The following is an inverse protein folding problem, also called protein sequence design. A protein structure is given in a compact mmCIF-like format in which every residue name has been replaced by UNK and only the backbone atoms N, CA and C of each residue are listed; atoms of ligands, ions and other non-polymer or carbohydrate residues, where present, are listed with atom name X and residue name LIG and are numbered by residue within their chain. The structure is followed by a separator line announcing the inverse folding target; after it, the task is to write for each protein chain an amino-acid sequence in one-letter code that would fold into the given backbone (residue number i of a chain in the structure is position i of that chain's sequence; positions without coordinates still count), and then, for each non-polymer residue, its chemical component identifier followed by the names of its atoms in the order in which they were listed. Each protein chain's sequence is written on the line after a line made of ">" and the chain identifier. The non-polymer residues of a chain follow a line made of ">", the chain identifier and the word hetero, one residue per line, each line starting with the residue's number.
data_IF_241058452778
#
_entry.id   IF_241058452778
#
_cell.length_a   1.000
_cell.length_b   1.000
_cell.length_c   1.000
_cell.angle_alpha   90.00
_cell.angle_beta   90.00
_cell.angle_gamma   90.00
#
_symmetry.space_group_name_H-M   'P 1'
#
loop_
_entity.id
_entity.type
_entity.pdbx_description
1 polymer ?
#
# COMPACT_ATOMS: atom_id res chain seq x y z
N UNK A 1 52.64 45.66 -10.61
CA UNK A 1 53.59 45.40 -9.67
C UNK A 1 53.92 44.22 -9.15
N UNK A 2 54.59 43.26 -9.14
CA UNK A 2 55.14 42.23 -9.00
C UNK A 2 53.73 40.97 -7.85
N UNK A 3 53.63 40.43 -8.16
CA UNK A 3 54.35 38.93 -8.18
C UNK A 3 55.17 38.45 -6.33
N UNK A 4 54.42 37.31 -5.92
CA UNK A 4 55.62 36.81 -5.29
C UNK A 4 54.44 35.41 -4.69
N UNK A 5 55.38 34.14 -4.98
CA UNK A 5 55.55 33.04 -5.55
C UNK A 5 55.82 32.28 -3.57
N UNK A 6 55.66 30.87 -3.47
CA UNK A 6 56.20 30.18 -3.40
C UNK A 6 55.27 29.25 -2.15
N UNK A 7 55.01 28.03 -1.65
CA UNK A 7 56.23 26.94 -1.73
C UNK A 7 55.24 25.49 -1.81
N UNK A 8 55.46 24.66 -2.31
CA UNK A 8 55.17 22.99 -1.78
C UNK A 8 55.44 22.63 -0.60
N UNK A 9 54.89 21.83 0.15
CA UNK A 9 55.67 20.46 0.08
C UNK A 9 54.85 19.19 0.23
N UNK A 10 54.93 17.93 -0.51
CA UNK A 10 55.41 16.74 -0.22
C UNK A 10 54.40 15.42 0.47
N UNK A 11 53.43 14.52 -0.21
CA UNK A 11 54.12 13.30 -0.26
C UNK A 11 54.35 12.74 0.56
N UNK A 12 53.44 11.68 0.83
CA UNK A 12 53.96 10.11 0.74
C UNK A 12 53.21 9.35 0.86
N UNK A 13 53.52 8.20 -0.27
CA UNK A 13 52.81 7.28 -0.87
C UNK A 13 54.03 5.87 -0.57
N UNK A 14 54.15 4.73 0.53
CA UNK A 14 54.87 3.51 0.67
C UNK A 14 53.40 2.32 0.85
N UNK A 15 53.57 1.64 -0.10
CA UNK A 15 53.85 0.13 -0.49
C UNK A 15 53.52 -0.40 0.72
N UNK A 16 52.45 -1.55 0.19
CA UNK A 16 53.31 -3.06 0.58
C UNK A 16 53.38 -4.24 1.77
N UNK A 17 52.90 -4.86 2.06
CA UNK A 17 53.29 -6.24 2.52
C UNK A 17 52.92 -7.38 2.23
N UNK A 18 52.48 -8.36 1.34
CA UNK A 18 51.85 -9.52 1.15
C UNK A 18 51.86 -10.60 2.69
N UNK A 19 51.25 -11.09 2.70
CA UNK A 19 51.85 -12.25 3.83
C UNK A 19 50.68 -13.66 3.49
N UNK A 20 50.74 -14.33 2.77
CA UNK A 20 50.55 -15.77 2.34
C UNK A 20 50.33 -16.64 4.17
N UNK A 21 49.57 -17.55 4.01
CA UNK A 21 49.13 -18.32 5.03
C UNK A 21 48.29 -19.52 4.56
N UNK A 22 49.23 -20.70 4.39
CA UNK A 22 48.02 -21.72 3.82
C UNK A 22 48.89 -22.66 4.82
N UNK A 23 47.51 -23.31 5.58
CA UNK A 23 48.36 -24.31 6.66
C UNK A 23 46.96 -25.91 6.09
N UNK A 24 47.60 -26.37 5.66
CA UNK A 24 46.85 -27.77 4.92
C UNK A 24 47.60 -28.90 5.93
N UNK A 25 46.42 -29.91 6.74
CA UNK A 25 46.80 -30.85 7.58
C UNK A 25 45.81 -32.04 7.24
N UNK A 26 46.30 -32.83 6.43
CA UNK A 26 45.41 -34.38 6.26
C UNK A 26 45.32 -35.54 7.54
N UNK A 27 44.46 -36.91 7.12
CA UNK A 27 44.27 -37.39 8.45
C UNK A 27 42.64 -37.66 8.40
N UNK A 28 41.95 -38.42 8.52
CA UNK A 28 42.00 -40.02 7.87
C UNK A 28 41.84 -40.69 8.93
N UNK A 29 40.85 -41.50 8.93
CA UNK A 29 40.70 -43.13 8.96
C UNK A 29 38.85 -43.37 9.15
N UNK A 30 37.95 -44.07 8.28
CA UNK A 30 37.41 -44.99 7.99
C UNK A 30 36.47 -45.83 9.19
N UNK A 31 35.14 -45.90 7.97
CA UNK A 31 34.09 -47.29 8.24
C UNK A 31 33.16 -47.14 9.09
N UNK A 32 31.86 -47.35 8.82
CA UNK A 32 31.60 -48.57 8.48
C UNK A 32 29.92 -47.98 8.32
N UNK A 33 29.61 -49.30 6.93
CA UNK A 33 28.52 -48.96 6.18
C UNK A 33 27.13 -49.63 6.75
N UNK A 34 26.13 -49.68 6.38
CA UNK A 34 24.81 -50.49 6.14
C UNK A 34 23.82 -49.94 5.51
N UNK A 35 23.70 -51.16 4.41
CA UNK A 35 22.75 -50.81 3.45
C UNK A 35 21.19 -50.96 3.37
N UNK A 36 20.32 -50.47 2.94
CA UNK A 36 19.03 -51.71 2.23
C UNK A 36 18.11 -50.11 2.44
N UNK A 37 17.34 -50.09 0.99
CA UNK A 37 17.54 -50.45 -0.25
C UNK A 37 16.78 -49.65 -1.46
N UNK A 38 17.35 -49.71 -2.46
CA UNK A 38 16.63 -49.67 -3.53
C UNK A 38 15.65 -50.71 -4.28
N UNK A 39 14.65 -50.82 -4.63
CA UNK A 39 13.91 -51.85 -5.67
C UNK A 39 13.19 -50.98 -6.72
N UNK A 40 13.39 -50.75 -7.57
CA UNK A 40 12.66 -50.84 -9.33
C UNK A 40 13.61 -52.10 -9.86
N UNK A 41 12.76 -52.62 -10.64
CA UNK A 41 12.33 -52.20 -12.18
C UNK A 41 11.26 -52.95 -12.54
N UNK A 42 10.49 -52.70 -13.85
CA UNK A 42 10.86 -53.51 -15.26
C UNK A 42 9.55 -52.88 -16.36
N UNK A 43 9.58 -52.73 -16.96
CA UNK A 43 8.99 -52.73 -18.50
C UNK A 43 8.57 -53.83 -19.04
N UNK A 44 7.38 -53.79 -19.61
CA UNK A 44 6.59 -54.30 -21.07
C UNK A 44 6.15 -55.59 -20.90
N UNK A 45 5.66 -56.47 -21.91
CA UNK A 45 5.15 -56.13 -23.81
C UNK A 45 3.99 -56.10 -23.54
N UNK A 46 3.21 -55.16 -25.20
CA UNK A 46 1.91 -56.06 -25.53
C UNK A 46 1.91 -56.91 -26.00
N UNK A 47 1.01 -57.33 -26.77
CA UNK A 47 0.69 -57.50 -28.55
C UNK A 47 -0.49 -57.38 -29.25
N UNK A 48 -0.75 -56.96 -29.73
CA UNK A 48 -1.73 -56.41 -31.07
C UNK A 48 -2.24 -57.60 -31.76
N UNK A 49 -3.72 -56.93 -32.78
CA UNK A 49 -4.88 -57.75 -33.06
C UNK A 49 -6.18 -57.45 -32.53
N UNK A 50 -7.03 -56.97 -33.08
CA UNK A 50 -8.04 -57.14 -34.48
C UNK A 50 -9.15 -55.90 -35.11
N UNK A 51 -9.24 -55.72 -35.77
CA UNK A 51 -10.35 -55.04 -36.47
C UNK A 51 -11.28 -56.12 -37.06
N UNK A 52 -12.46 -55.90 -37.52
CA UNK A 52 -13.18 -54.90 -38.25
C UNK A 52 -14.30 -54.83 -38.06
N UNK A 53 -14.78 -53.54 -39.06
CA UNK A 53 -15.63 -53.42 -39.61
C UNK A 53 -17.34 -53.50 -39.34
N UNK A 54 -17.94 -52.62 -39.23
CA UNK A 54 -19.21 -52.66 -40.35
C UNK A 54 -19.97 -51.27 -40.30
N UNK A 55 -20.08 -50.65 -41.03
CA UNK A 55 -21.01 -49.36 -41.62
C UNK A 55 -22.44 -49.64 -42.05
N UNK A 56 -23.56 -48.68 -41.51
CA UNK A 56 -24.33 -48.44 -42.24
C UNK A 56 -25.12 -47.42 -40.99
N UNK A 57 -25.20 -45.96 -42.22
CA UNK A 57 -26.46 -44.96 -42.07
C UNK A 57 -27.66 -45.29 -42.56
N UNK A 58 -28.70 -44.66 -42.92
CA UNK A 58 -29.19 -43.59 -41.90
C UNK A 58 -30.43 -43.08 -41.65
N UNK A 59 -30.45 -42.24 -41.37
CA UNK A 59 -31.65 -41.02 -41.70
C UNK A 59 -33.24 -40.73 -40.75
N UNK A 60 -33.29 -40.04 -39.65
CA UNK A 60 -34.61 -38.84 -39.68
C UNK A 60 -35.33 -39.62 -38.63
N UNK A 61 -35.34 -38.65 -37.13
CA UNK A 61 -36.35 -38.13 -36.63
C UNK A 61 -35.76 -37.06 -35.70
N UNK A 62 -36.46 -35.63 -35.39
CA UNK A 62 -36.51 -34.72 -35.06
C UNK A 62 -38.14 -34.48 -34.72
N UNK A 63 -38.37 -33.77 -33.84
CA UNK A 63 -38.09 -33.32 -32.52
C UNK A 63 -38.92 -34.09 -31.47
N UNK A 64 -37.96 -34.13 -30.09
CA UNK A 64 -39.12 -34.21 -28.48
C UNK A 64 -37.81 -33.04 -27.62
N UNK A 65 -38.60 -32.04 -27.22
CA UNK A 65 -37.98 -31.19 -26.11
C UNK A 65 -37.57 -31.93 -24.84
N UNK A 66 -36.79 -32.02 -24.27
CA UNK A 66 -36.35 -32.11 -22.90
C UNK A 66 -35.41 -31.80 -22.05
N UNK A 67 -36.07 -30.78 -21.37
CA UNK A 67 -35.25 -29.47 -20.21
C UNK A 67 -33.93 -29.59 -19.63
N UNK A 68 -33.60 -28.47 -20.22
CA UNK A 68 -32.01 -27.85 -19.67
C UNK A 68 -31.63 -28.87 -18.35
N UNK A 69 -30.33 -29.49 -18.42
CA UNK A 69 -29.01 -28.83 -17.46
C UNK A 69 -28.77 -27.67 -16.89
N UNK A 70 -28.94 -27.24 -15.46
CA UNK A 70 -29.16 -25.85 -15.30
C UNK A 70 -27.38 -25.01 -15.53
N UNK A 71 -27.54 -23.77 -15.87
CA UNK A 71 -26.55 -22.91 -16.36
C UNK A 71 -25.38 -22.68 -14.77
N UNK A 72 -24.61 -22.61 -14.39
CA UNK A 72 -23.59 -22.65 -12.79
C UNK A 72 -24.47 -20.79 -12.86
N UNK A 73 -24.29 -21.05 -11.58
CA UNK A 73 -25.48 -19.63 -11.47
C UNK A 73 -24.43 -18.61 -11.47
N UNK A 74 -25.68 -17.97 -12.34
CA UNK A 74 -24.57 -16.13 -12.80
C UNK A 74 -24.89 -15.63 -11.08
N UNK A 75 -24.25 -14.76 -10.88
CA UNK A 75 -24.51 -14.08 -9.70
C UNK A 75 -25.09 -12.78 -9.90
N UNK A 76 -25.86 -12.66 -9.09
CA UNK A 76 -26.99 -11.83 -9.15
C UNK A 76 -26.37 -10.15 -9.95
N UNK A 77 -27.18 -9.64 -10.94
CA UNK A 77 -26.67 -8.58 -11.39
C UNK A 77 -26.23 -7.52 -10.64
N UNK A 78 -24.77 -7.69 -10.23
CA UNK A 78 -24.20 -6.41 -9.16
C UNK A 78 -24.66 -5.40 -9.67
N UNK A 79 -24.81 -4.16 -9.38
CA UNK A 79 -25.17 -2.69 -9.75
C UNK A 79 -24.11 -2.03 -10.99
N UNK A 80 -24.03 -1.63 -11.87
CA UNK A 80 -23.60 -1.88 -13.23
C UNK A 80 -23.25 -0.23 -12.97
N UNK A 81 -21.83 0.17 -12.41
CA UNK A 81 -21.08 0.88 -12.06
C UNK A 81 -20.41 1.40 -13.17
N UNK A 82 -20.78 2.55 -13.66
CA UNK A 82 -20.80 3.23 -14.95
C UNK A 82 -19.00 3.86 -14.71
N UNK A 83 -18.11 3.64 -15.73
CA UNK A 83 -16.81 4.25 -15.86
C UNK A 83 -16.43 5.46 -16.13
N UNK A 84 -17.45 6.35 -16.40
CA UNK A 84 -17.29 7.53 -16.74
C UNK A 84 -18.05 8.64 -15.15
N UNK A 85 -17.56 10.20 -14.69
CA UNK A 85 -17.98 11.21 -14.35
C UNK A 85 -17.40 10.06 -13.07
N UNK A 86 -16.63 9.87 -12.51
CA UNK A 86 -16.38 9.05 -11.18
C UNK A 86 -14.29 9.19 -11.63
N UNK A 87 -13.84 10.01 -10.55
CA UNK A 87 -12.58 9.88 -9.98
C UNK A 87 -12.11 8.68 -9.59
N UNK A 88 -11.09 7.76 -10.57
CA UNK A 88 -10.63 6.74 -10.04
C UNK A 88 -8.99 6.22 -9.51
N UNK A 89 -9.48 6.24 -8.62
CA UNK A 89 -7.67 5.30 -8.42
C UNK A 89 -7.45 3.92 -8.61
N UNK A 90 -6.00 4.23 -8.87
CA UNK A 90 -5.32 3.03 -9.38
C UNK A 90 -5.44 1.79 -8.09
N UNK A 91 -6.04 0.56 -8.10
CA UNK A 91 -5.87 -0.20 -6.76
C UNK A 91 -5.05 -1.50 -7.38
N UNK A 92 -4.81 -1.67 -8.48
CA UNK A 92 -3.82 -2.63 -9.28
C UNK A 92 -3.57 -2.43 -10.80
N UNK A 93 -2.36 -2.97 -10.63
CA UNK A 93 -2.43 -2.49 -12.07
C UNK A 93 -1.41 -4.28 -12.87
N UNK A 94 -0.98 -3.99 -14.35
CA UNK A 94 -0.32 -5.62 -14.74
C UNK A 94 0.92 -4.53 -14.81
N UNK A 95 2.08 -5.46 -13.93
CA UNK A 95 3.36 -4.91 -14.07
C UNK A 95 4.07 -5.49 -14.85
N UNK A 96 5.27 -5.26 -15.11
CA UNK A 96 5.86 -5.59 -16.18
C UNK A 96 6.22 -7.05 -16.53
N UNK A 97 6.33 -8.24 -15.08
CA UNK A 97 6.19 -9.10 -15.08
C UNK A 97 4.78 -10.12 -15.19
N UNK A 98 3.61 -9.60 -15.52
CA UNK A 98 2.11 -9.70 -15.70
C UNK A 98 1.89 -10.61 -14.72
N UNK A 99 2.13 -9.30 -13.44
CA UNK A 99 1.40 -9.64 -12.24
C UNK A 99 0.40 -8.68 -11.84
N UNK A 100 -0.49 -8.82 -10.67
CA UNK A 100 -1.49 -7.67 -11.04
C UNK A 100 -0.31 -7.28 -9.24
N UNK A 101 -0.18 -5.98 -9.13
CA UNK A 101 0.81 -5.25 -8.17
C UNK A 101 -0.11 -4.38 -7.70
N UNK A 102 0.26 -3.81 -6.81
CA UNK A 102 -0.59 -2.38 -5.65
C UNK A 102 0.77 -1.37 -6.02
N UNK A 103 0.04 -0.18 -6.42
CA UNK A 103 0.75 1.19 -6.54
C UNK A 103 1.85 1.78 -5.71
N UNK A 104 3.06 1.90 -5.84
CA UNK A 104 4.02 2.24 -4.44
C UNK A 104 3.58 4.22 -4.37
N UNK A 105 2.98 4.85 -5.63
CA UNK A 105 3.02 5.87 -5.42
C UNK A 105 1.31 5.96 -6.12
N UNK A 106 0.71 7.22 -5.28
CA UNK A 106 -0.24 7.62 -5.75
C UNK A 106 -0.81 7.36 -7.20
N UNK A 107 -1.99 7.04 -8.19
CA UNK A 107 -2.28 6.80 -9.42
C UNK A 107 -3.73 7.15 -9.74
N UNK A 108 -4.39 8.16 -10.50
CA UNK A 108 -5.43 8.40 -10.30
C UNK A 108 -6.12 8.69 -11.88
N UNK A 109 -7.29 8.36 -12.57
CA UNK A 109 -7.70 8.83 -13.73
C UNK A 109 -8.83 8.63 -13.71
N UNK A 110 -9.49 9.81 -14.66
CA UNK A 110 -10.44 10.27 -14.88
C UNK A 110 -11.31 10.32 -16.41
N UNK A 111 -12.12 9.71 -16.32
CA UNK A 111 -13.35 9.22 -18.03
C UNK A 111 -14.03 10.39 -18.16
N UNK A 112 -14.29 11.04 -18.69
CA UNK A 112 -14.78 11.84 -18.89
C UNK A 112 -15.16 12.52 -20.60
N UNK A 113 -16.31 12.94 -20.99
CA UNK A 113 -16.75 13.29 -22.37
C UNK A 113 -15.47 13.07 -23.35
N UNK A 114 -14.79 11.62 -23.57
CA UNK A 114 -14.58 10.86 -24.91
C UNK A 114 -12.76 11.29 -24.44
N UNK A 115 -12.13 11.39 -23.43
CA UNK A 115 -11.27 11.89 -22.74
C UNK A 115 -10.77 10.70 -21.41
N UNK A 116 -9.72 10.40 -21.52
CA UNK A 116 -9.09 9.51 -20.12
C UNK A 116 -7.92 10.54 -19.69
N UNK A 117 -7.81 11.09 -18.69
CA UNK A 117 -6.34 11.91 -18.01
C UNK A 117 -6.47 11.53 -16.50
N UNK A 118 -5.45 11.92 -16.24
CA UNK A 118 -5.14 11.88 -14.60
C UNK A 118 -3.41 11.95 -14.74
N UNK A 119 -3.12 11.16 -13.38
CA UNK A 119 -1.75 10.65 -13.17
C UNK A 119 -1.00 9.36 -12.37
N UNK A 120 0.07 9.51 -13.54
CA UNK A 120 0.20 7.58 -13.29
C UNK A 120 1.46 7.42 -12.42
N UNK A 121 1.84 8.25 -11.11
CA UNK A 121 2.38 8.15 -9.87
C UNK A 121 3.42 9.28 -10.45
N UNK A 122 4.06 9.56 -11.70
CA UNK A 122 4.73 10.53 -11.68
C UNK A 122 5.14 11.63 -12.55
N UNK A 123 4.14 11.28 -13.86
CA UNK A 123 3.74 12.31 -14.38
C UNK A 123 2.26 12.13 -14.78
N UNK A 124 1.71 13.34 -15.34
CA UNK A 124 0.11 13.79 -15.88
C UNK A 124 0.19 12.82 -17.55
N UNK A 125 -0.83 12.38 -17.46
CA UNK A 125 -1.21 11.56 -18.87
C UNK A 125 -2.67 11.81 -19.65
N UNK A 126 -2.88 11.88 -21.05
CA UNK A 126 -4.25 12.12 -21.02
C UNK A 126 -4.43 11.34 -22.37
N UNK A 127 -5.32 11.01 -22.71
CA UNK A 127 -5.83 9.95 -24.04
C UNK A 127 -7.33 10.01 -24.58
N UNK A 128 -7.77 10.50 -25.22
CA UNK A 128 -8.60 9.95 -26.55
C UNK A 128 -9.31 8.14 -26.11
N UNK A 129 -10.83 8.36 -25.41
CA UNK A 129 -11.27 6.89 -25.82
C UNK A 129 -12.48 6.80 -26.32
N UNK A 130 -12.96 5.66 -26.83
CA UNK A 130 -14.17 5.57 -27.14
C UNK A 130 -15.16 4.98 -26.48
N UNK A 131 -16.35 5.01 -25.87
CA UNK A 131 -16.52 3.83 -24.98
C UNK A 131 -18.69 3.47 -26.13
N UNK A 132 -18.46 2.20 -26.25
CA UNK A 132 -19.51 1.32 -26.51
C UNK A 132 -20.27 0.30 -25.48
N UNK A 133 -21.11 0.67 -25.03
CA UNK A 133 -21.39 -0.25 -23.73
C UNK A 133 -20.17 -0.46 -22.69
N UNK A 134 -19.59 -1.51 -22.55
CA UNK A 134 -18.61 -1.94 -21.85
C UNK A 134 -17.62 -2.04 -22.67
N UNK A 135 -17.43 -2.10 -24.09
CA UNK A 135 -15.83 -2.05 -25.13
C UNK A 135 -15.76 -0.38 -24.85
N UNK A 136 -14.32 -0.52 -24.54
CA UNK A 136 -13.56 0.54 -24.41
C UNK A 136 -11.93 0.53 -25.09
N UNK A 137 -11.83 1.55 -25.82
CA UNK A 137 -10.87 2.09 -26.69
C UNK A 137 -9.80 2.82 -26.53
N UNK A 138 -8.88 2.64 -26.11
CA UNK A 138 -7.67 3.82 -25.70
C UNK A 138 -7.71 4.08 -27.26
N UNK A 139 -7.06 5.81 -27.22
CA UNK A 139 -6.56 5.94 -28.28
C UNK A 139 -4.71 6.61 -28.38
N UNK A 140 -4.00 7.18 -28.83
CA UNK A 140 -3.22 7.61 -28.34
C UNK A 140 -2.63 8.27 -26.91
N UNK A 141 -1.89 7.83 -26.37
CA UNK A 141 -1.48 8.38 -24.66
C UNK A 141 -0.45 9.03 -25.22
N UNK A 142 -0.69 10.65 -24.53
CA UNK A 142 -0.02 11.32 -24.48
C UNK A 142 0.63 11.63 -22.45
N UNK A 143 1.94 11.89 -22.59
CA UNK A 143 1.91 11.97 -20.75
C UNK A 143 3.48 13.06 -21.09
N UNK A 144 3.56 13.54 -19.61
CA UNK A 144 4.71 14.65 -19.43
C UNK A 144 6.12 13.56 -19.18
N UNK A 145 7.31 14.51 -19.12
CA UNK A 145 8.57 13.92 -18.75
C UNK A 145 9.40 14.47 -17.94
N UNK A 146 8.55 14.54 -16.80
CA UNK A 146 9.42 14.67 -15.17
C UNK A 146 10.15 13.54 -15.18
N UNK A 147 11.25 13.69 -13.81
CA UNK A 147 11.86 12.56 -13.64
C UNK A 147 11.44 12.11 -11.87
N UNK A 148 11.63 11.21 -11.47
CA UNK A 148 10.96 10.96 -10.58
C UNK A 148 12.30 9.52 -9.90
N UNK A 149 11.49 8.85 -8.61
CA UNK A 149 12.51 7.94 -8.54
C UNK A 149 11.94 6.76 -9.13
N UNK A 150 13.12 5.99 -9.35
CA UNK A 150 13.10 4.64 -10.47
C UNK A 150 11.84 3.56 -10.31
N UNK A 151 11.43 3.52 -8.95
CA UNK A 151 10.18 2.35 -8.97
C UNK A 151 8.63 3.54 -9.46
N UNK A 152 8.81 4.63 -9.15
CA UNK A 152 7.77 5.40 -9.64
C UNK A 152 7.63 5.88 -11.28
N UNK A 153 8.86 6.00 -11.73
CA UNK A 153 9.00 5.66 -13.48
C UNK A 153 8.62 4.56 -13.66
N UNK A 154 8.44 3.31 -13.28
CA UNK A 154 8.53 1.69 -13.31
C UNK A 154 7.29 1.17 -13.16
N UNK A 155 6.55 2.06 -12.10
CA UNK A 155 4.87 2.11 -11.79
C UNK A 155 4.39 2.96 -13.07
N UNK A 156 4.35 4.03 -13.34
CA UNK A 156 4.04 4.72 -14.10
C UNK A 156 3.76 3.79 -15.59
N UNK A 157 5.23 3.56 -16.24
CA UNK A 157 5.47 3.10 -17.77
C UNK A 157 4.36 1.72 -17.93
N UNK A 158 4.22 1.10 -16.74
CA UNK A 158 3.68 -0.36 -16.45
C UNK A 158 2.29 0.51 -16.64
N UNK A 159 1.60 1.30 -16.07
CA UNK A 159 -0.16 1.88 -15.41
C UNK A 159 -0.48 2.02 -16.91
N UNK A 160 0.30 3.05 -17.68
CA UNK A 160 0.17 3.43 -19.32
C UNK A 160 -0.35 2.21 -20.11
N UNK A 161 1.26 1.17 -19.71
CA UNK A 161 0.91 0.15 -20.94
C UNK A 161 -0.36 -0.30 -20.86
N UNK A 162 -0.78 -0.40 -18.97
CA UNK A 162 -1.60 -1.51 -19.32
C UNK A 162 -3.15 -0.96 -19.61
N UNK A 163 -3.01 0.60 -19.25
CA UNK A 163 -4.64 1.10 -20.09
C UNK A 163 -4.51 1.12 -21.39
N UNK A 164 -3.17 1.08 -22.01
CA UNK A 164 -3.00 1.64 -23.63
C UNK A 164 -3.75 -0.16 -24.35
N UNK A 165 -3.71 -1.26 -23.33
CA UNK A 165 -3.93 -2.42 -23.62
C UNK A 165 -6.11 -2.62 -23.33
N UNK A 166 -6.26 -1.34 -22.51
CA UNK A 166 -7.44 -2.24 -22.29
C UNK A 166 -8.46 -1.95 -23.73
N UNK A 167 -9.53 -3.06 -24.03
CA UNK A 167 -10.63 -3.39 -24.68
C UNK A 167 -11.49 -3.15 -24.04
N UNK A 168 -12.18 -3.33 -22.45
CA UNK A 168 -12.97 -3.69 -22.18
C UNK A 168 -12.97 -2.89 -20.25
N UNK A 169 -14.15 -2.49 -20.06
CA UNK A 169 -14.48 -2.25 -18.89
C UNK A 169 -15.41 -3.18 -18.12
N UNK A 170 -15.74 -4.02 -16.70
CA UNK A 170 -16.17 -5.02 -15.85
C UNK A 170 -16.58 -3.97 -14.36
N UNK A 171 -18.05 -4.21 -13.90
CA UNK A 171 -17.74 -3.74 -12.30
C UNK A 171 -16.86 -4.94 -11.91
N UNK A 172 -16.65 -4.27 -10.42
CA UNK A 172 -15.61 -5.10 -9.64
C UNK A 172 -16.14 -4.96 -8.28
N UNK A 173 -15.98 -5.84 -7.13
CA UNK A 173 -16.24 -5.63 -5.46
C UNK A 173 -16.51 -4.17 -5.08
N UNK A 174 -15.25 -3.44 -5.79
CA UNK A 174 -14.98 -1.98 -4.93
C UNK A 174 -14.77 -1.03 -6.16
N UNK A 175 -15.19 -1.65 -7.13
CA UNK A 175 -14.70 -0.34 -8.52
C UNK A 175 -15.09 -1.10 -9.56
N UNK A 176 -14.04 -0.88 -10.62
CA UNK A 176 -14.24 -1.52 -11.57
C UNK A 176 -13.10 -1.95 -12.12
N UNK A 177 -13.05 -3.04 -13.27
CA UNK A 177 -11.71 -3.32 -13.92
C UNK A 177 -11.74 -3.19 -15.69
N UNK A 178 -10.71 -2.73 -16.07
CA UNK A 178 -10.23 -3.13 -17.49
C UNK A 178 -9.58 -3.89 -17.57
N UNK A 179 -10.20 -4.34 -18.73
CA UNK A 179 -10.18 -5.56 -19.37
C UNK A 179 -9.10 -5.68 -20.40
N UNK A 180 -7.89 -6.70 -21.21
CA UNK A 180 -7.67 -6.77 -22.33
C UNK A 180 -8.36 -7.08 -23.00
N UNK A 181 -8.21 -7.10 -24.96
CA UNK A 181 -9.16 -7.86 -25.62
C UNK A 181 -8.91 -9.47 -25.23
N UNK A 182 -8.14 -10.11 -24.33
CA UNK A 182 -8.52 -11.91 -23.90
C UNK A 182 -9.23 -11.73 -22.89
N UNK A 183 -9.67 -10.64 -22.20
CA UNK A 183 -10.98 -10.64 -20.90
C UNK A 183 -9.53 -10.82 -19.92
N UNK A 184 -8.88 -10.29 -19.71
CA UNK A 184 -7.63 -10.09 -18.48
C UNK A 184 -7.64 -8.81 -17.85
N UNK A 185 -7.94 -8.88 -16.85
CA UNK A 185 -7.60 -7.65 -15.99
C UNK A 185 -6.08 -6.90 -15.70
N UNK A 186 -6.25 -5.64 -16.62
CA UNK A 186 -5.15 -5.32 -16.63
C UNK A 186 -4.71 -3.85 -15.56
N UNK A 187 -6.25 -3.22 -15.34
CA UNK A 187 -6.08 -2.59 -14.09
C UNK A 187 -7.13 -2.50 -13.67
N UNK A 188 -7.55 -2.25 -12.11
CA UNK A 188 -8.19 -2.39 -11.01
C UNK A 188 -8.27 -1.27 -10.47
N UNK A 189 -9.70 -0.25 -10.43
CA UNK A 189 -9.67 1.21 -10.31
C UNK A 189 -10.60 0.72 -8.78
N UNK A 190 -10.64 1.58 -8.08
CA UNK A 190 -11.45 2.14 -7.28
C UNK A 190 -11.69 3.46 -6.94
N UNK A 191 -13.38 3.70 -6.33
CA UNK A 191 -13.68 5.52 -6.32
C UNK A 191 -12.70 6.05 -5.63
N UNK A 192 -11.82 6.98 -6.49
CA UNK A 192 -11.12 8.05 -5.84
C UNK A 192 -11.68 8.98 -4.51
N UNK A 193 -12.14 8.32 -3.67
CA UNK A 193 -12.28 9.33 -2.25
C UNK A 193 -11.11 10.27 -1.85
N UNK A 194 -11.16 11.14 -2.27
CA UNK A 194 -10.06 12.26 -1.96
C UNK A 194 -10.07 11.93 -0.11
N UNK A 195 -9.01 11.71 0.68
CA UNK A 195 -9.19 11.24 1.79
C UNK A 195 -8.84 12.98 2.31
N UNK A 196 -9.80 13.58 3.33
CA UNK A 196 -10.17 14.66 3.64
C UNK A 196 -9.36 14.56 4.51
N UNK A 197 -7.75 15.98 4.26
CA UNK A 197 -6.54 15.73 5.10
C UNK A 197 -7.09 16.22 6.15
N UNK A 198 -6.57 15.41 7.29
CA UNK A 198 -6.90 15.87 8.99
C UNK A 198 -5.88 17.29 8.83
N UNK A 199 -6.69 17.83 9.76
CA UNK A 199 -6.35 18.91 9.95
C UNK A 199 -5.29 19.06 10.79
N UNK A 200 -4.28 19.88 11.12
CA UNK A 200 -3.16 19.42 12.36
C UNK A 200 -3.48 19.25 13.47
N UNK A 201 -4.33 20.92 13.85
CA UNK A 201 -5.12 20.85 15.17
C UNK A 201 -6.52 20.04 14.66
N UNK A 202 -7.19 19.23 16.15
CA UNK A 202 -8.46 19.35 16.53
C UNK A 202 -8.38 17.40 16.14
N UNK A 203 -7.14 17.10 16.15
CA UNK A 203 -6.87 15.74 16.05
C UNK A 203 -5.75 15.32 17.26
N UNK A 204 -6.43 14.32 17.64
CA UNK A 204 -5.61 13.08 18.35
C UNK A 204 -4.50 12.28 17.06
N UNK A 205 -3.34 11.96 17.17
CA UNK A 205 -2.40 12.16 16.30
C UNK A 205 -1.12 11.12 17.63
N UNK A 206 -1.59 9.55 16.90
CA UNK A 206 -1.01 8.63 17.74
C UNK A 206 0.26 8.26 17.08
N UNK A 207 1.41 8.71 17.64
CA UNK A 207 2.77 7.74 16.61
C UNK A 207 2.97 6.53 16.54
N UNK A 208 3.70 6.07 15.06
CA UNK A 208 3.48 4.67 14.57
C UNK A 208 5.29 4.29 14.54
N UNK A 209 5.81 5.43 13.99
CA UNK A 209 7.05 4.92 14.20
C UNK A 209 7.99 6.66 14.86
N UNK A 210 8.93 6.01 15.34
CA UNK A 210 10.14 7.20 15.99
C UNK A 210 11.32 7.29 15.73
N UNK A 211 12.18 8.11 15.12
CA UNK A 211 13.48 8.06 15.31
C UNK A 211 14.20 7.78 16.77
N UNK A 212 14.87 6.56 16.82
CA UNK A 212 15.63 6.13 18.25
C UNK A 212 16.80 7.02 18.60
N UNK A 213 17.35 8.14 17.32
CA UNK A 213 18.52 8.53 17.73
C UNK A 213 19.82 8.18 16.86
N UNK A 214 19.84 6.94 16.56
CA UNK A 214 20.54 6.27 15.66
C UNK A 214 20.25 6.67 13.90
N UNK A 215 19.35 7.71 13.42
CA UNK A 215 19.53 8.20 12.57
C UNK A 215 18.35 7.19 11.82
N UNK A 216 17.78 5.88 12.63
CA UNK A 216 17.05 5.07 11.82
C UNK A 216 15.28 4.52 12.85
N UNK A 217 14.72 4.22 12.41
CA UNK A 217 13.05 4.61 12.76
C UNK A 217 12.41 3.40 13.04
N UNK A 218 12.06 3.51 14.45
CA UNK A 218 11.61 1.82 14.75
C UNK A 218 10.24 2.15 15.02
N UNK A 219 9.47 1.26 15.29
CA UNK A 219 7.97 1.12 15.95
C UNK A 219 7.97 1.09 17.25
N UNK A 220 7.21 1.67 17.50
CA UNK A 220 6.74 1.54 19.50
C UNK A 220 6.86 0.30 20.07
N UNK A 221 7.28 0.45 21.27
CA UNK A 221 6.74 -1.05 22.01
C UNK A 221 5.43 -0.82 22.28
N UNK A 222 5.28 -2.36 21.94
CA UNK A 222 3.45 -2.89 22.49
C UNK A 222 3.44 -2.69 24.10
N UNK A 223 2.01 -2.15 23.55
CA UNK A 223 1.16 -1.75 25.02
C UNK A 223 1.58 -0.33 25.61
N UNK A 224 2.66 0.56 24.78
CA UNK A 224 2.78 2.07 24.93
C UNK A 224 1.52 3.18 24.12
N UNK A 225 1.54 3.86 24.16
CA UNK A 225 0.76 4.80 23.33
C UNK A 225 1.17 6.28 23.86
N UNK A 226 1.87 6.57 22.78
CA UNK A 226 2.08 8.13 22.44
C UNK A 226 1.40 8.84 21.72
N UNK A 227 1.19 9.71 22.13
CA UNK A 227 -0.13 11.05 21.39
C UNK A 227 0.88 12.41 21.21
N UNK A 228 0.05 13.08 20.17
CA UNK A 228 0.58 14.64 19.85
C UNK A 228 -1.05 15.21 19.65
N UNK A 229 -1.11 16.51 20.44
CA UNK A 229 -2.40 17.09 20.11
C UNK A 229 -1.76 18.61 19.94
N UNK A 230 -2.31 18.85 18.10
CA UNK A 230 -1.89 20.45 18.22
C UNK A 230 -3.14 21.27 18.67
N UNK A 231 -2.97 22.68 19.04
CA UNK A 231 -4.26 23.54 19.43
C UNK A 231 -4.32 24.69 18.69
N UNK A 232 -5.18 24.94 18.21
CA UNK A 232 -5.24 26.77 17.70
C UNK A 232 -4.68 27.71 17.94
N UNK A 233 -4.37 27.04 19.71
CA UNK A 233 -3.27 28.32 20.49
C UNK A 233 -2.05 27.96 20.22
N UNK A 234 -1.42 27.56 18.92
CA UNK A 234 -0.44 27.12 19.51
C UNK A 234 0.80 26.26 19.65
N UNK A 235 -0.08 25.41 21.13
CA UNK A 235 -0.20 24.72 22.03
C UNK A 235 0.36 22.94 21.44
N UNK A 236 1.46 22.39 21.49
CA UNK A 236 1.75 20.99 21.13
C UNK A 236 1.81 20.33 22.88
N UNK A 237 0.69 19.18 23.06
CA UNK A 237 0.72 18.92 23.90
C UNK A 237 0.71 16.93 23.71
N UNK A 238 0.68 15.93 25.10
CA UNK A 238 0.73 14.80 24.50
C UNK A 238 1.32 14.01 25.37
N UNK A 239 1.35 12.89 25.34
CA UNK A 239 1.41 11.42 26.33
C UNK A 239 2.78 10.80 25.23
N UNK A 240 4.06 11.07 26.09
CA UNK A 240 5.26 10.18 25.55
C UNK A 240 5.53 8.62 25.94
N UNK A 241 4.46 8.40 26.73
CA UNK A 241 4.14 6.88 26.80
C UNK A 241 4.64 6.77 28.20
N UNK A 242 4.99 7.29 28.97
CA UNK A 242 5.16 6.87 30.86
C UNK A 242 5.12 8.86 31.23
N UNK A 243 5.37 9.52 30.54
CA UNK A 243 5.21 11.42 30.88
C UNK A 243 4.40 11.55 30.08
N UNK A 244 3.50 12.62 30.52
CA UNK A 244 3.14 14.23 29.76
C UNK A 244 3.93 15.09 29.08
N UNK A 245 3.89 15.52 28.39
CA UNK A 245 4.53 16.60 27.57
C UNK A 245 4.17 17.83 27.18
N UNK A 246 4.80 18.89 26.83
CA UNK A 246 4.35 20.10 26.21
C UNK A 246 5.05 20.92 25.60
N UNK A 247 4.88 21.77 24.66
CA UNK A 247 5.52 22.70 23.76
C UNK A 247 4.98 23.59 23.10
N UNK A 248 5.59 24.96 22.90
CA UNK A 248 4.64 25.78 22.00
C UNK A 248 5.06 25.70 20.88
N UNK A 249 4.27 25.59 19.72
CA UNK A 249 4.58 25.57 18.19
C UNK A 249 4.16 26.87 17.51
N UNK A 250 4.76 26.80 15.98
CA UNK A 250 4.79 28.17 15.45
C UNK A 250 4.92 27.47 13.99
N UNK A 251 4.29 27.26 12.74
CA UNK A 251 4.07 27.34 11.48
C UNK A 251 4.54 28.10 10.45
N UNK A 252 4.95 28.14 9.75
CA UNK A 252 5.62 29.06 8.17
C UNK A 252 4.83 27.96 6.72
N UNK A 253 4.26 27.93 6.46
CA UNK A 253 3.88 26.84 5.11
C UNK A 253 4.29 25.61 5.55
N UNK A 254 5.10 24.69 5.17
CA UNK A 254 5.55 23.40 5.90
C UNK A 254 6.34 23.11 6.70
N UNK A 255 6.97 24.33 7.14
CA UNK A 255 7.59 24.27 8.21
C UNK A 255 7.36 24.11 9.55
N UNK A 256 7.78 23.57 10.99
CA UNK A 256 7.53 23.80 12.12
C UNK A 256 8.38 24.58 12.89
N UNK A 257 8.18 25.11 13.83
CA UNK A 257 9.03 25.38 15.22
C UNK A 257 8.39 24.93 16.11
N UNK A 258 9.03 24.33 17.04
CA UNK A 258 9.04 23.75 18.68
C UNK A 258 9.70 24.78 19.40
N UNK A 259 9.21 25.37 20.43
CA UNK A 259 10.04 25.50 21.72
C UNK A 259 10.55 24.22 22.47
N UNK A 260 11.20 24.66 23.22
CA UNK A 260 12.33 23.45 23.77
C UNK A 260 10.88 22.44 24.62
N UNK A 261 10.78 21.29 24.87
CA UNK A 261 9.58 20.22 25.79
C UNK A 261 9.84 20.73 27.29
N UNK A 262 8.63 20.79 27.76
CA UNK A 262 8.44 20.11 29.31
C UNK A 262 7.59 19.21 29.32
N UNK A 263 8.46 18.08 30.33
CA UNK A 263 7.34 16.91 30.31
C UNK A 263 7.77 16.65 31.92
N UNK A 264 6.60 16.06 32.40
CA UNK A 264 6.26 15.36 33.51
C UNK A 264 7.94 14.28 34.19
N UNK A 265 7.81 14.09 35.76
CA UNK A 265 8.98 13.09 35.52
C UNK A 265 8.49 11.64 36.30
N UNK A 266 7.89 11.49 36.24
CA UNK A 266 7.57 9.86 36.68
C UNK A 266 8.36 9.21 35.90
N UNK A 267 8.28 8.06 36.98
CA UNK A 267 9.13 6.67 36.67
C UNK A 267 7.97 5.56 36.39
N UNK A 268 8.45 4.88 35.28
CA UNK A 268 7.33 3.78 34.42
C UNK A 268 8.46 2.46 34.46
N UNK A 269 8.20 1.14 35.06
CA UNK A 269 9.16 0.10 34.76
C UNK A 269 8.46 -0.72 33.60
N UNK A 270 7.58 -0.54 33.10
CA UNK A 270 6.65 -1.82 32.06
C UNK A 270 6.12 -0.84 30.89
N UNK A 271 6.11 -1.50 30.26
CA UNK A 271 6.89 -2.30 29.41
C UNK A 271 8.05 -1.89 29.65
N UNK A 272 9.21 -3.01 29.66
CA UNK A 272 10.90 -2.98 29.67
C UNK A 272 11.06 -1.82 28.17
N UNK A 273 12.08 -0.95 28.70
CA UNK A 273 12.53 0.35 27.28
C UNK A 273 11.66 1.19 27.38
N UNK A 274 10.52 1.35 28.20
CA UNK A 274 9.17 2.61 27.96
C UNK A 274 9.95 3.81 28.24
N UNK A 275 11.17 4.20 28.77
CA UNK A 275 11.28 5.10 28.90
C UNK A 275 12.72 5.65 28.62
N UNK A 276 13.17 4.77 27.67
CA UNK A 276 13.88 5.02 26.87
C UNK A 276 13.14 5.43 25.13
N UNK A 277 12.07 4.64 25.18
CA UNK A 277 11.34 5.19 24.22
C UNK A 277 10.93 6.64 24.23
N UNK A 278 10.78 6.71 25.44
CA UNK A 278 10.10 8.21 25.72
C UNK A 278 11.22 9.68 25.67
N UNK A 279 12.82 8.94 25.57
CA UNK A 279 13.15 10.25 25.65
C UNK A 279 13.90 10.10 24.35
N UNK A 280 13.83 8.75 23.28
CA UNK A 280 13.97 8.62 22.07
C UNK A 280 12.98 10.05 21.31
N UNK A 281 11.74 9.60 21.78
CA UNK A 281 10.03 10.01 20.81
C UNK A 281 10.81 11.59 21.23
N UNK A 282 10.77 12.12 22.80
CA UNK A 282 11.29 13.51 23.19
C UNK A 282 12.38 14.28 21.90
N UNK A 283 13.39 13.39 22.00
CA UNK A 283 14.37 13.83 21.33
C UNK A 283 14.41 14.50 19.70
N UNK A 284 13.47 12.66 19.37
CA UNK A 284 13.20 12.99 18.00
C UNK A 284 12.21 14.39 17.42
N UNK A 285 11.03 14.38 18.27
CA UNK A 285 10.28 15.32 18.01
C UNK A 285 10.91 16.90 18.00
N UNK A 286 12.18 16.78 19.30
CA UNK A 286 12.45 18.32 19.48
C UNK A 286 13.44 18.62 17.95
N UNK A 287 14.11 17.79 17.21
CA UNK A 287 14.44 18.02 15.83
C UNK A 287 13.71 17.85 14.31
N UNK A 288 11.99 18.36 15.05
CA UNK A 288 10.89 18.31 14.04
C UNK A 288 11.11 19.93 13.36
N UNK A 289 11.33 19.86 11.82
CA UNK A 289 11.52 21.56 11.08
C UNK A 289 11.00 21.55 10.35
N UNK A 290 9.98 20.61 9.66
CA UNK A 290 9.01 20.02 8.50
C UNK A 290 8.15 19.43 9.50
N UNK A 291 6.85 19.47 8.19
CA UNK A 291 5.71 18.62 8.81
C UNK A 291 4.81 18.41 7.72
N UNK A 292 4.27 17.46 7.40
CA UNK A 292 3.17 17.29 6.47
C UNK A 292 2.18 16.11 6.49
N UNK A 293 0.68 16.35 6.14
CA UNK A 293 -0.18 15.36 6.24
C UNK A 293 -0.38 15.15 5.14
N UNK A 294 -0.49 13.58 4.81
CA UNK A 294 -1.25 12.66 3.66
C UNK A 294 -2.18 11.54 4.32
N UNK A 295 -3.34 12.23 3.68
CA UNK A 295 -4.79 11.23 4.37
C UNK A 295 -4.63 11.48 6.16
N UNK A 296 -4.64 10.33 6.65
CA UNK A 296 -4.79 10.63 7.90
C UNK A 296 -3.37 10.16 8.53
N UNK A 297 -1.88 10.58 8.12
CA UNK A 297 -0.76 10.57 8.45
C UNK A 297 -0.05 11.47 8.29
N UNK A 298 0.66 11.89 10.00
CA UNK A 298 1.15 13.00 10.05
C UNK A 298 2.73 12.71 10.17
N UNK A 299 3.36 13.42 9.22
CA UNK A 299 4.95 13.09 9.37
C UNK A 299 5.48 14.72 10.01
N UNK A 300 6.54 14.36 11.13
CA UNK A 300 7.36 15.70 11.29
C UNK A 300 8.91 15.19 10.36
N UNK A 301 9.63 15.62 9.75
CA UNK A 301 10.96 15.62 9.41
C UNK A 301 11.89 16.68 10.16
N UNK A 302 12.98 16.36 9.77
CA UNK A 302 14.20 17.57 10.49
C UNK A 302 14.84 18.32 9.51
N UNK A 303 15.84 18.94 9.47
CA UNK A 303 16.04 20.01 8.57
C UNK A 303 16.74 19.89 7.60
N UNK A 304 17.12 18.31 7.47
CA UNK A 304 17.94 17.36 6.85
C UNK A 304 16.84 16.64 5.39
N UNK A 305 15.61 16.80 6.22
CA UNK A 305 14.34 15.68 5.40
C UNK A 305 14.34 14.28 6.22
N UNK A 306 15.39 14.17 7.15
CA UNK A 306 14.73 12.82 8.17
C UNK A 306 13.95 12.93 8.78
N UNK A 307 13.54 11.44 9.07
CA UNK A 307 11.76 11.02 9.91
C UNK A 307 12.50 11.25 11.02
N UNK A 308 11.55 12.16 11.83
CA UNK A 308 11.83 12.87 13.34
C UNK A 308 10.57 11.33 13.88
N UNK A 309 9.14 11.88 13.73
CA UNK A 309 8.12 11.05 14.30
C UNK A 309 7.21 10.84 12.54
N UNK A 310 6.50 9.73 12.44
CA UNK A 310 4.89 9.16 11.89
C UNK A 310 3.97 9.16 13.14
N UNK A 311 3.18 9.76 12.91
CA UNK A 311 2.01 9.30 13.32
C UNK A 311 0.52 9.27 12.69
N UNK A 312 -0.58 8.56 12.74
CA UNK A 312 -1.48 8.06 12.54
C UNK A 312 -2.86 9.14 13.37
N UNK A 313 -4.28 9.44 12.57
CA UNK A 313 -4.96 10.18 13.16
C UNK A 313 -5.56 8.86 14.16
N UNK A 314 -6.05 9.75 15.38
CA UNK A 314 -7.03 8.68 16.12
C UNK A 314 -8.57 9.04 15.27
N UNK A 315 -8.62 7.85 14.49
CA UNK A 315 -10.17 8.17 13.78
C UNK A 315 -11.06 8.35 14.67
N UNK A 316 -12.19 9.78 14.56
CA UNK A 316 -12.90 10.05 15.46
C UNK A 316 -13.88 8.82 15.19
N UNK A 317 -14.32 7.99 15.78
CA UNK A 317 -15.70 7.21 16.13
C UNK A 317 -16.44 8.01 15.37
N UNK A 318 -17.06 8.05 14.19
CA UNK A 318 -18.13 8.86 13.69
C UNK A 318 -19.31 7.97 14.85
N UNK A 319 -19.67 8.47 16.17
CA UNK A 319 -21.10 7.71 16.13
C UNK A 319 -22.03 7.71 15.16
N UNK A 320 -22.72 6.13 14.98
CA UNK A 320 -23.30 6.57 13.48
C UNK A 320 -24.54 7.41 14.49
N UNK A 321 -24.91 8.40 13.58
CA UNK A 321 -26.03 9.37 13.92
C UNK A 321 -27.00 8.37 13.38
N UNK A 322 -27.76 7.16 14.34
CA UNK A 322 -28.82 6.76 13.55
C UNK A 322 -29.18 5.27 14.31
N UNK A 323 -29.78 5.80 15.45
CA UNK A 323 -30.86 5.26 16.22
C UNK A 323 -31.24 5.88 17.35
N UNK A 324 -32.07 6.51 16.52
CA UNK A 324 -33.68 7.65 17.42
C UNK A 324 -34.47 5.83 17.60
N UNK A 325 -33.44 5.41 18.75
CA UNK A 325 -34.65 4.40 19.20
C UNK A 325 -36.06 5.16 19.63
N UNK A 326 -37.17 5.04 18.58
CA UNK A 326 -38.52 5.44 18.88
C UNK A 326 -39.22 4.89 20.08
N UNK A 327 -38.67 5.02 21.89
CA UNK A 327 -40.03 4.75 22.44
C UNK A 327 -41.08 4.77 22.62
N UNK A 328 -42.31 4.90 21.67
CA UNK A 328 -43.25 5.40 21.87
C UNK A 328 -44.57 4.38 21.99
N UNK A 329 -44.97 4.10 23.62
CA UNK A 329 -46.35 4.01 23.63
C UNK A 329 -46.99 2.43 23.72
N UNK A 330 -46.88 1.65 24.61
CA UNK A 330 -47.37 0.75 24.71
C UNK A 330 -48.76 0.98 26.19
N UNK A 331 -49.47 1.16 25.25
CA UNK A 331 -51.07 1.60 26.37
C UNK A 331 -51.16 0.59 27.30
N UNK A 332 -51.19 1.17 28.32
CA UNK A 332 -51.71 0.05 29.76
C UNK A 332 -53.25 0.45 29.35
N UNK A 333 -54.32 -0.76 28.64
CA UNK A 333 -55.49 -0.57 28.91
C UNK A 333 -55.83 -2.13 28.84
N UNK A 334 -56.48 -2.35 29.88
CA UNK A 334 -57.32 -4.02 30.57
C UNK A 334 -56.67 -4.17 31.62
N UNK A 335 -57.26 -4.69 32.92
CA UNK A 335 -58.87 -4.38 32.98
C UNK A 335 -58.59 -5.21 34.61
N UNK A 336 -59.53 -4.65 35.13
CA UNK A 336 -60.31 -5.30 35.89
C UNK A 336 -61.11 -6.41 36.51
N UNK A 337 -60.64 -7.57 37.23
CA UNK A 337 -61.60 -8.70 37.46
C UNK A 337 -60.71 -9.31 38.85
N UNK A 338 -62.01 -8.87 39.85
CA UNK A 338 -61.86 -10.12 41.24
C UNK A 338 -61.21 -9.44 42.40
N UNK A 339 -61.93 -8.95 43.21
CA UNK A 339 -62.39 -9.66 44.29
C UNK A 339 -63.39 -8.12 44.53
#
# INVERSE_FOLDING_TARGET
>A
MQVLLRREKRGKSMHQTRGLGAISLAGGLTIAALFLGACQPVASPLPEASQPQAESTPAMEEPAEAEAAGPGQIAPEGETRTLEGVIWQVAKYLDANNALSEPVAEATMTFQEGHVGGNAGCNNFSAPYTLAGQQLMIAQIGTTMMFCEEAIMAQEQAILTALGKAAAYASADDGVALLDATGRIVLTLVPHIPQPQASLTGVVWLATTINNGQQTVVSLLEGTRITAVFDEKGTLSGSAGCNNYRANYTLDGDTIALTPLVSTRKFCSKPEGVMEQEANYLRALETAAMWSIRGNVLELRDASGALAVSFEAASHSRTPVGVVAQVSALWIHRAMCTL
#
